data_IF_412601051624
#
_entry.id   IF_412601051624
#
_cell.length_a   1.000
_cell.length_b   1.000
_cell.length_c   1.000
_cell.angle_alpha   90.00
_cell.angle_beta   90.00
_cell.angle_gamma   90.00
#
_symmetry.space_group_name_H-M   'P 1'
#
loop_
_entity.id
_entity.type
_entity.pdbx_description
1 polymer ?
#
# COMPACT_ATOMS: atom_id res chain seq x y z
N UNK A 1 -4.95 -5.76 15.12
CA UNK A 1 -4.44 -6.13 16.43
C UNK A 1 -4.02 -5.29 17.42
N UNK A 2 -5.18 -4.79 17.92
CA UNK A 2 -5.32 -3.99 18.97
C UNK A 2 -4.31 -4.34 20.19
N UNK A 3 -3.20 -3.70 20.36
CA UNK A 3 -1.92 -4.13 20.96
C UNK A 3 -2.28 -4.38 22.84
N UNK A 4 -3.16 -2.59 23.29
CA UNK A 4 -3.87 -1.97 24.14
C UNK A 4 -4.91 -2.73 25.21
N UNK A 5 -5.81 -2.74 24.55
CA UNK A 5 -7.14 -3.23 24.56
C UNK A 5 -7.05 -4.61 25.74
N UNK A 6 -6.07 -5.88 25.23
CA UNK A 6 -6.62 -6.68 25.75
C UNK A 6 -5.86 -6.76 27.10
N UNK A 7 -4.60 -6.27 26.95
CA UNK A 7 -4.15 -6.12 28.13
C UNK A 7 -4.47 -5.44 29.45
N UNK A 8 -5.17 -4.26 28.96
CA UNK A 8 -6.19 -3.45 29.91
C UNK A 8 -6.78 -4.25 30.43
N UNK A 9 -8.00 -4.66 29.52
CA UNK A 9 -8.95 -5.75 29.80
C UNK A 9 -8.60 -6.92 31.10
N UNK A 10 -7.50 -7.33 30.58
CA UNK A 10 -6.85 -8.54 31.65
C UNK A 10 -6.87 -8.00 32.79
N UNK A 11 -5.90 -6.53 33.16
CA UNK A 11 -5.57 -5.90 34.25
C UNK A 11 -6.92 -5.46 35.16
N UNK A 12 -8.57 -5.15 34.23
CA UNK A 12 -9.63 -4.78 35.66
C UNK A 12 -9.68 -6.16 35.62
N UNK A 13 -9.86 -7.18 34.95
CA UNK A 13 -10.29 -8.68 35.12
C UNK A 13 -8.99 -9.24 36.91
N UNK A 14 -8.13 -8.87 36.76
CA UNK A 14 -7.48 -9.33 37.84
C UNK A 14 -7.81 -7.96 38.85
N UNK A 15 -8.10 -7.01 38.86
CA UNK A 15 -8.30 -6.22 39.96
C UNK A 15 -9.97 -6.66 40.50
N UNK A 16 -10.83 -7.72 39.90
CA UNK A 16 -11.91 -8.30 39.90
C UNK A 16 -13.25 -6.86 39.53
N UNK A 17 -12.49 -5.96 38.34
CA UNK A 17 -13.52 -4.71 37.93
C UNK A 17 -13.78 -5.31 36.42
N UNK A 18 -15.27 -5.31 36.14
CA UNK A 18 -15.67 -5.95 34.85
C UNK A 18 -15.75 -4.56 34.43
N UNK A 19 -15.29 -4.72 32.74
CA UNK A 19 -15.25 -3.67 31.76
C UNK A 19 -15.98 -4.58 30.41
N UNK A 20 -16.45 -3.18 29.83
CA UNK A 20 -16.71 -3.70 28.05
C UNK A 20 -16.34 -2.85 27.31
N UNK A 21 -14.63 -3.06 27.34
CA UNK A 21 -13.80 -2.22 26.46
C UNK A 21 -13.52 -3.22 25.36
N UNK A 22 -14.10 -3.98 25.42
CA UNK A 22 -13.77 -5.05 24.58
C UNK A 22 -14.82 -5.24 23.69
N UNK A 23 -15.89 -4.68 23.79
CA UNK A 23 -17.75 -4.50 22.93
C UNK A 23 -17.57 -3.37 22.84
N UNK A 24 -16.89 -1.64 22.82
CA UNK A 24 -16.61 -0.82 22.62
C UNK A 24 -15.70 -0.67 20.97
N UNK A 25 -16.16 0.36 20.23
CA UNK A 25 -15.43 0.63 18.94
C UNK A 25 -14.21 0.96 19.34
N UNK A 26 -12.83 0.68 18.95
CA UNK A 26 -12.01 0.99 18.62
C UNK A 26 -11.15 0.88 17.85
N UNK A 27 -9.98 2.15 17.43
CA UNK A 27 -8.98 1.71 16.02
C UNK A 27 -7.47 1.98 16.54
N UNK A 28 -7.07 1.07 15.71
CA UNK A 28 -5.79 0.78 15.96
C UNK A 28 -5.34 1.77 14.68
N UNK A 29 -4.11 2.33 15.14
CA UNK A 29 -3.80 3.10 13.70
C UNK A 29 -2.61 2.60 13.03
N UNK A 30 -1.73 1.82 13.52
CA UNK A 30 -0.69 1.22 13.09
C UNK A 30 -1.22 0.77 11.89
N UNK A 31 -2.30 -0.31 11.27
CA UNK A 31 -2.65 0.05 10.15
C UNK A 31 -2.98 0.69 9.27
N UNK A 32 -3.54 1.61 9.47
CA UNK A 32 -3.56 2.42 8.09
C UNK A 32 -2.60 3.18 8.48
N UNK A 33 -2.14 3.28 9.00
CA UNK A 33 -0.83 4.39 8.99
C UNK A 33 0.41 3.62 7.72
N UNK A 34 0.47 2.39 8.36
CA UNK A 34 1.10 1.29 7.05
C UNK A 34 0.62 1.39 5.70
N UNK A 35 -0.73 1.26 5.32
CA UNK A 35 -1.50 1.66 4.51
C UNK A 35 -0.85 2.49 3.59
N UNK A 36 -0.79 3.79 4.10
CA UNK A 36 -0.04 5.21 3.86
C UNK A 36 1.07 5.35 3.23
N UNK A 37 1.83 4.84 4.43
CA UNK A 37 3.38 5.57 4.50
C UNK A 37 4.58 4.95 4.25
N UNK A 38 3.93 3.22 4.69
CA UNK A 38 5.12 2.39 4.93
C UNK A 38 6.22 2.03 3.56
N UNK A 39 6.11 2.37 2.41
CA UNK A 39 6.42 2.50 1.50
C UNK A 39 7.81 3.58 1.31
N UNK A 40 7.59 4.73 2.13
CA UNK A 40 8.02 6.24 2.09
C UNK A 40 8.86 5.94 3.82
N UNK A 41 8.61 5.41 4.35
CA UNK A 41 9.21 5.51 5.77
C UNK A 41 9.54 4.06 6.43
N UNK A 42 10.94 3.96 6.82
CA UNK A 42 11.59 3.59 7.38
C UNK A 42 10.90 2.60 8.63
N UNK A 43 10.35 3.62 8.95
CA UNK A 43 9.33 2.76 10.13
C UNK A 43 7.75 3.67 10.77
N UNK A 44 6.51 2.46 11.07
CA UNK A 44 5.86 3.46 11.32
C UNK A 44 5.00 3.26 12.92
N UNK A 45 6.08 3.41 13.60
CA UNK A 45 6.02 3.25 15.04
C UNK A 45 5.50 5.29 15.27
N UNK A 46 4.83 4.80 16.36
CA UNK A 46 4.17 6.79 17.05
C UNK A 46 5.75 7.72 16.65
N UNK A 47 6.52 7.23 17.19
CA UNK A 47 7.53 8.36 17.14
C UNK A 47 8.03 8.72 16.00
N UNK A 48 8.47 7.72 14.96
CA UNK A 48 8.42 8.01 13.80
C UNK A 48 7.56 8.56 12.88
N UNK A 49 6.23 8.36 13.32
CA UNK A 49 5.31 8.97 12.56
C UNK A 49 5.31 10.44 13.10
N UNK A 50 5.60 10.57 14.71
CA UNK A 50 5.09 12.07 15.08
C UNK A 50 6.58 12.58 14.39
N UNK A 51 7.90 12.29 14.57
CA UNK A 51 8.71 13.64 13.54
C UNK A 51 8.43 13.45 11.65
N UNK A 52 7.91 12.57 11.45
CA UNK A 52 8.21 12.51 9.75
C UNK A 52 6.71 12.98 9.34
N UNK A 53 5.54 12.78 9.69
CA UNK A 53 4.70 13.06 9.49
C UNK A 53 3.65 14.59 10.25
N UNK A 54 3.84 14.47 11.37
CA UNK A 54 3.11 15.74 12.17
C UNK A 54 4.29 16.68 12.80
N UNK A 55 5.77 16.41 12.31
CA UNK A 55 6.46 17.15 12.82
C UNK A 55 6.79 17.88 14.47
N UNK A 56 6.49 16.53 14.98
CA UNK A 56 6.35 16.80 16.97
C UNK A 56 7.83 16.62 17.15
N UNK A 57 8.34 17.28 17.84
CA UNK A 57 9.97 17.17 18.71
C UNK A 57 9.21 16.88 20.12
N UNK A 58 9.68 15.91 20.81
CA UNK A 58 9.62 15.19 22.02
C UNK A 58 10.59 16.38 22.62
N UNK A 59 10.57 17.05 23.60
CA UNK A 59 11.18 17.11 24.74
C UNK A 59 12.17 16.29 25.75
N UNK A 60 13.63 17.15 26.58
CA UNK A 60 14.13 16.04 27.11
C UNK A 60 13.49 15.32 28.29
N UNK A 61 11.87 16.26 28.53
CA UNK A 61 11.69 15.98 29.99
C UNK A 61 10.79 14.00 29.24
N UNK A 62 10.79 13.78 28.26
CA UNK A 62 10.48 12.45 27.42
C UNK A 62 11.16 11.49 28.47
N UNK A 63 10.36 10.54 28.80
CA UNK A 63 10.78 8.82 29.21
C UNK A 63 11.21 7.80 28.09
N UNK A 64 11.85 6.92 28.03
CA UNK A 64 11.94 5.97 26.37
C UNK A 64 10.78 5.34 27.11
N UNK A 65 9.74 4.61 26.44
CA UNK A 65 8.59 4.05 26.52
C UNK A 65 8.79 2.65 27.26
N UNK A 66 9.81 2.07 26.80
CA UNK A 66 10.29 0.92 27.65
C UNK A 66 10.59 0.49 29.33
N UNK A 67 11.28 2.06 29.61
CA UNK A 67 11.17 2.55 30.80
C UNK A 67 10.46 2.73 32.24
N UNK A 68 8.95 3.16 31.55
CA UNK A 68 7.94 3.20 31.99
C UNK A 68 7.47 2.26 33.09
N UNK A 69 7.18 1.01 33.15
CA UNK A 69 7.15 0.20 33.83
C UNK A 69 7.80 -0.11 35.24
N UNK A 70 9.40 0.16 34.89
CA UNK A 70 10.59 0.18 36.22
C UNK A 70 10.03 1.57 36.42
N UNK A 71 9.58 2.61 36.46
CA UNK A 71 9.41 3.89 36.90
C UNK A 71 8.03 3.64 37.88
N UNK A 72 7.12 2.70 37.43
CA UNK A 72 5.76 2.92 37.66
C UNK A 72 5.93 2.11 39.14
N UNK A 73 6.65 0.57 39.00
CA UNK A 73 6.72 -0.13 40.04
C UNK A 73 8.09 0.61 40.98
N UNK A 74 8.77 1.31 40.96
CA UNK A 74 9.83 1.78 42.18
C UNK A 74 9.09 3.09 42.69
N UNK A 75 7.94 4.05 42.18
CA UNK A 75 6.95 4.29 42.61
C UNK A 75 5.87 3.58 43.44
N UNK A 76 5.71 2.21 43.33
CA UNK A 76 4.76 1.22 43.71
C UNK A 76 5.63 0.85 45.71
N UNK A 77 7.10 0.81 45.60
CA UNK A 77 8.08 0.72 46.34
C UNK A 77 8.06 1.80 47.41
N UNK A 78 8.38 2.81 46.82
CA UNK A 78 9.15 3.94 47.69
C UNK A 78 7.70 5.63 48.12
N UNK A 79 7.06 5.29 46.80
CA UNK A 79 6.10 6.45 47.18
C UNK A 79 6.66 8.04 46.87
N UNK A 80 7.84 7.91 45.62
CA UNK A 80 8.46 8.62 45.27
C UNK A 80 7.60 8.87 43.71
N UNK A 81 6.90 10.12 43.66
CA UNK A 81 5.95 10.45 42.37
C UNK A 81 6.97 11.19 41.32
N UNK A 82 8.13 11.80 42.21
CA UNK A 82 8.96 12.54 40.63
C UNK A 82 9.25 12.60 39.44
N UNK A 83 9.39 10.88 39.24
CA UNK A 83 9.90 10.70 38.06
C UNK A 83 8.49 10.27 37.07
N UNK A 84 7.29 10.30 37.69
CA UNK A 84 6.37 9.66 37.14
C UNK A 84 5.69 11.07 36.49
N UNK A 85 5.96 12.53 36.79
CA UNK A 85 5.73 13.48 36.04
C UNK A 85 6.36 13.12 34.10
N UNK A 86 7.46 12.50 34.51
CA UNK A 86 7.79 12.47 33.03
C UNK A 86 6.81 11.56 32.10
N UNK A 87 6.64 10.71 32.84
CA UNK A 87 5.42 9.19 32.52
C UNK A 87 3.98 10.01 31.81
N UNK A 88 3.61 10.71 32.86
CA UNK A 88 2.39 11.59 32.18
C UNK A 88 2.41 12.30 31.24
N UNK A 89 3.94 13.03 30.86
CA UNK A 89 4.45 13.77 29.85
C UNK A 89 4.38 12.85 28.37
N UNK A 90 5.29 11.59 29.09
CA UNK A 90 4.86 10.71 27.86
C UNK A 90 4.03 9.89 26.94
N UNK A 91 2.92 9.78 28.22
CA UNK A 91 1.62 9.33 27.93
C UNK A 91 0.70 10.64 27.22
N UNK A 92 0.47 12.11 27.92
CA UNK A 92 -0.25 13.23 26.60
C UNK A 92 0.47 13.28 25.53
N UNK A 93 1.60 13.49 25.32
CA UNK A 93 2.35 13.24 23.90
C UNK A 93 1.75 12.56 23.01
N UNK A 94 1.73 11.20 23.58
CA UNK A 94 1.34 9.58 23.12
C UNK A 94 -0.45 10.24 22.33
N UNK A 95 -0.99 10.00 23.27
CA UNK A 95 -2.78 10.52 23.22
C UNK A 95 -2.73 11.44 22.10
N UNK A 96 -2.46 13.07 22.12
CA UNK A 96 -2.31 14.19 21.58
C UNK A 96 -1.87 13.77 20.01
N UNK A 97 -1.10 12.70 20.02
CA UNK A 97 -0.15 12.64 18.67
C UNK A 97 -0.56 11.57 17.99
N UNK A 98 -1.72 10.45 18.53
CA UNK A 98 -2.81 9.33 18.17
C UNK A 98 -3.62 10.60 17.35
N UNK A 99 -4.57 11.05 18.13
CA UNK A 99 -5.23 12.37 18.04
C UNK A 99 -5.22 12.45 16.47
N UNK A 100 -4.14 13.21 16.42
CA UNK A 100 -3.69 14.31 15.65
C UNK A 100 -3.24 13.43 13.69
N UNK A 101 -2.36 12.22 14.54
CA UNK A 101 -2.49 10.70 13.25
C UNK A 101 -3.94 10.51 12.62
N UNK A 102 -4.66 10.24 13.43
CA UNK A 102 -6.04 10.01 12.89
C UNK A 102 -6.73 10.93 11.64
N UNK A 103 -6.38 11.99 12.49
CA UNK A 103 -6.87 13.10 11.76
C UNK A 103 -6.26 13.47 10.85
N UNK A 104 -4.92 13.52 10.55
CA UNK A 104 -3.92 13.21 9.19
C UNK A 104 -4.34 12.15 8.13
N UNK A 105 -4.53 10.48 8.64
CA UNK A 105 -4.69 10.06 8.16
C UNK A 105 -6.43 9.95 7.12
N UNK A 106 -6.62 10.45 8.01
CA UNK A 106 -8.49 10.98 7.82
C UNK A 106 -8.47 11.73 6.45
N UNK A 107 -7.76 12.78 6.54
CA UNK A 107 -7.69 13.98 5.93
C UNK A 107 -7.00 13.43 4.31
N UNK A 108 -5.68 12.56 4.72
CA UNK A 108 -4.77 12.13 2.97
C UNK A 108 -5.56 10.83 2.50
N UNK A 109 -7.20 10.32 3.45
CA UNK A 109 -7.64 9.25 2.74
C UNK A 109 -8.35 9.80 1.63
N UNK A 110 -9.68 10.67 2.12
CA UNK A 110 -10.82 11.56 1.79
C UNK A 110 -10.26 12.69 0.80
N UNK A 111 -9.23 13.15 1.37
CA UNK A 111 -8.88 14.97 0.75
C UNK A 111 -7.55 14.83 0.73
N UNK A 112 -6.64 13.85 -0.33
CA UNK A 112 -5.41 14.05 -0.55
C UNK A 112 -4.80 14.93 -1.60
N UNK A 113 -3.89 15.38 -0.96
CA UNK A 113 -3.81 17.14 -1.76
C UNK A 113 -2.47 16.83 -3.12
N UNK A 114 -2.68 17.53 -3.78
CA UNK A 114 -1.75 17.73 -5.24
C UNK A 114 -0.67 17.06 -5.03
N UNK A 115 0.14 17.34 -3.79
CA UNK A 115 1.53 17.72 -2.89
C UNK A 115 1.80 16.59 -2.31
N UNK A 116 1.17 15.93 -2.05
CA UNK A 116 0.98 15.03 -1.48
C UNK A 116 2.38 13.28 -1.96
N UNK A 117 2.59 13.05 -1.63
CA UNK A 117 4.01 12.08 -2.03
C UNK A 117 3.67 11.36 -2.71
N UNK A 118 4.20 10.71 -3.87
CA UNK A 118 3.35 9.72 -5.00
C UNK A 118 3.44 8.48 -4.33
N UNK A 119 4.42 7.76 -3.27
CA UNK A 119 4.30 6.59 -2.80
C UNK A 119 3.02 6.79 -1.53
N UNK A 120 2.97 7.95 -1.08
CA UNK A 120 1.44 7.72 -0.16
C UNK A 120 0.51 7.99 -0.67
N UNK A 121 0.32 8.77 -2.14
CA UNK A 121 -0.78 8.34 -2.89
C UNK A 121 -1.14 7.10 -3.53
N UNK A 122 0.22 6.06 -4.14
CA UNK A 122 -0.70 5.19 -4.43
C UNK A 122 -0.68 3.92 -2.99
N UNK A 123 -0.39 4.22 -1.53
CA UNK A 123 -1.13 3.42 -0.51
C UNK A 123 -2.40 3.71 -0.65
N UNK A 124 -2.66 5.14 -0.64
CA UNK A 124 -4.30 5.82 -0.57
C UNK A 124 -5.00 5.30 -2.25
N UNK A 125 -4.40 5.17 -3.15
CA UNK A 125 -5.20 4.32 -3.88
C UNK A 125 -5.33 3.11 -4.05
N UNK A 126 -4.48 2.49 -3.45
CA UNK A 126 -4.81 1.35 -3.30
C UNK A 126 -5.63 0.79 -2.03
N UNK A 127 -5.59 1.65 -1.41
CA UNK A 127 -6.73 1.13 -0.09
C UNK A 127 -8.25 1.70 -0.51
N UNK A 128 -8.18 2.80 -1.45
CA UNK A 128 -9.86 3.15 -2.30
C UNK A 128 -9.66 2.04 -3.05
N UNK A 129 -9.11 1.97 -3.38
CA UNK A 129 -9.73 0.39 -4.77
C UNK A 129 -9.95 -1.06 -3.92
N UNK A 130 -9.48 -1.26 -2.93
CA UNK A 130 -9.97 -2.22 -1.68
C UNK A 130 -11.37 -2.14 -1.45
N UNK A 131 -11.38 -0.56 -0.52
CA UNK A 131 -12.97 -0.57 -0.51
C UNK A 131 -13.67 -0.69 -1.25
N UNK A 132 -13.60 -0.31 -2.33
CA UNK A 132 -14.65 0.06 -4.10
C UNK A 132 -14.88 1.44 -3.93
N UNK A 133 -14.45 2.22 -3.49
CA UNK A 133 -14.21 4.05 -3.97
C UNK A 133 -13.26 3.89 -5.15
N UNK A 134 -13.50 3.87 -6.21
CA UNK A 134 -12.93 3.10 -7.80
C UNK A 134 -12.50 4.71 -8.02
N UNK A 135 -13.71 5.85 -8.12
CA UNK A 135 -13.16 7.16 -8.91
C UNK A 135 -11.77 7.72 -8.19
N UNK A 136 -11.30 7.68 -6.95
CA UNK A 136 -10.92 8.50 -6.08
C UNK A 136 -9.76 7.65 -6.44
N UNK A 137 -9.79 6.00 -6.19
CA UNK A 137 -8.17 5.27 -5.86
C UNK A 137 -8.04 5.62 -7.70
N UNK A 138 -8.67 5.54 -8.47
CA UNK A 138 -8.31 5.89 -9.97
C UNK A 138 -7.34 7.06 -9.89
N UNK A 139 -8.14 8.78 -9.34
CA UNK A 139 -7.51 9.65 -9.51
C UNK A 139 -6.18 9.97 -8.94
N UNK A 140 -6.13 8.83 -7.44
CA UNK A 140 -5.13 9.32 -7.03
C UNK A 140 -3.78 8.19 -7.40
N UNK A 141 -3.92 7.37 -7.97
CA UNK A 141 -3.03 5.89 -8.63
C UNK A 141 -2.66 6.71 -10.21
N UNK A 142 -2.98 7.16 -10.80
CA UNK A 142 -3.03 8.70 -11.87
C UNK A 142 -1.71 9.92 -11.45
N UNK A 143 -1.87 10.04 -10.31
CA UNK A 143 -1.16 10.92 -9.57
C UNK A 143 0.20 10.38 -8.61
N UNK A 144 -0.05 9.31 -8.78
CA UNK A 144 1.06 8.19 -7.70
C UNK A 144 1.95 7.51 -9.28
N UNK A 145 1.53 7.33 -10.67
CA UNK A 145 2.33 7.02 -11.31
C UNK A 145 3.02 8.02 -12.23
N UNK A 146 4.02 9.05 -11.36
CA UNK A 146 5.43 9.31 -11.87
C UNK A 146 6.35 8.86 -12.33
N UNK A 147 6.62 9.37 -13.55
CA UNK A 147 7.94 8.23 -13.86
C UNK A 147 9.12 8.82 -13.16
N UNK A 148 8.94 9.86 -12.43
CA UNK A 148 10.32 9.77 -11.07
C UNK A 148 10.60 9.40 -10.48
N UNK A 149 9.21 7.56 -9.84
CA UNK A 149 9.44 7.20 -8.98
C UNK A 149 10.40 6.28 -8.81
N UNK A 150 10.97 5.38 -8.24
CA UNK A 150 11.38 3.82 -8.50
C UNK A 150 10.45 3.13 -8.99
N UNK A 151 11.52 2.40 -9.83
CA UNK A 151 10.67 1.10 -10.93
C UNK A 151 9.26 0.56 -10.49
N UNK A 152 9.87 -0.29 -9.38
CA UNK A 152 8.86 -0.64 -9.11
C UNK A 152 7.76 -0.19 -8.39
N UNK A 153 7.52 0.92 -7.69
CA UNK A 153 6.49 1.35 -7.63
C UNK A 153 5.48 2.26 -8.18
N UNK A 154 6.06 2.73 -9.73
CA UNK A 154 6.12 3.24 -10.69
C UNK A 154 5.10 2.45 -11.48
N UNK A 155 5.44 0.89 -11.50
CA UNK A 155 4.94 -0.53 -12.13
C UNK A 155 3.55 -0.71 -11.62
N UNK A 156 3.65 -0.45 -10.00
CA UNK A 156 2.61 -0.88 -9.35
C UNK A 156 1.36 0.04 -9.24
N UNK A 157 1.68 1.34 -9.83
CA UNK A 157 0.51 2.18 -9.85
C UNK A 157 0.27 2.02 -10.99
N UNK A 158 0.92 2.16 -12.18
CA UNK A 158 0.19 1.24 -13.47
C UNK A 158 -0.69 0.06 -13.31
N UNK A 159 -0.15 -0.67 -12.36
CA UNK A 159 -0.53 -2.20 -12.54
C UNK A 159 -2.34 -1.60 -12.17
N UNK A 160 -2.14 -1.33 -11.06
CA UNK A 160 -3.59 -1.46 -10.34
C UNK A 160 -4.21 0.08 -10.69
N UNK A 161 -3.99 0.88 -11.74
CA UNK A 161 -5.01 1.98 -12.62
C UNK A 161 -5.07 1.07 -14.12
N UNK A 162 -4.24 0.31 -15.00
CA UNK A 162 -4.64 -0.60 -15.57
C UNK A 162 -6.09 -1.22 -15.27
N UNK A 163 -5.51 -2.03 -14.16
CA UNK A 163 -6.87 -2.89 -13.36
C UNK A 163 -8.40 -2.53 -13.32
N UNK A 164 -8.11 -1.06 -12.67
CA UNK A 164 -9.41 -0.49 -12.66
C UNK A 164 -10.08 -0.03 -13.93
N UNK A 165 -9.17 0.74 -15.50
CA UNK A 165 -9.65 1.52 -16.08
C UNK A 165 -10.19 -0.19 -17.25
N UNK A 166 -9.77 -0.50 -16.75
CA UNK A 166 -10.17 -2.66 -17.47
C UNK A 166 -11.73 -2.72 -16.95
N UNK A 167 -11.59 -2.88 -15.69
CA UNK A 167 -12.95 -3.07 -14.94
C UNK A 167 -13.77 -2.14 -15.37
N UNK A 168 -13.75 -0.85 -15.16
CA UNK A 168 -14.70 0.23 -16.09
C UNK A 168 -15.20 0.05 -17.39
N UNK A 169 -14.33 -0.98 -18.16
CA UNK A 169 -14.49 -0.97 -19.84
C UNK A 169 -13.58 0.14 -20.29
N UNK A 170 -12.72 1.21 -19.60
CA UNK A 170 -12.11 2.30 -20.37
C UNK A 170 -11.09 1.70 -20.95
N UNK A 171 -11.09 0.95 -21.93
CA UNK A 171 -10.04 0.07 -22.84
C UNK A 171 -9.02 0.79 -23.52
N UNK A 172 -9.61 2.24 -24.10
CA UNK A 172 -8.09 2.86 -24.70
C UNK A 172 -7.52 3.38 -23.85
N UNK A 173 -7.77 4.00 -22.43
CA UNK A 173 -7.03 4.82 -21.70
C UNK A 173 -5.92 3.09 -20.93
N UNK A 174 -6.88 2.11 -20.71
CA UNK A 174 -6.09 0.62 -20.12
C UNK A 174 -4.74 0.59 -21.17
N UNK A 175 -5.22 0.32 -22.27
CA UNK A 175 -4.10 0.61 -23.20
C UNK A 175 -2.88 1.38 -23.31
N UNK A 176 -3.00 2.42 -23.06
CA UNK A 176 -1.73 3.44 -23.14
C UNK A 176 -1.23 3.32 -21.86
N UNK A 177 -1.92 2.94 -20.34
CA UNK A 177 -1.10 2.59 -19.20
C UNK A 177 -0.25 1.38 -19.12
N UNK A 178 -1.17 -0.13 -20.14
CA UNK A 178 -0.38 -1.25 -20.05
C UNK A 178 0.92 -0.73 -21.55
N UNK A 179 0.98 -0.11 -22.10
CA UNK A 179 2.65 0.12 -23.33
C UNK A 179 2.93 1.36 -22.54
N UNK A 180 2.61 1.73 -21.67
CA UNK A 180 3.65 2.41 -20.64
C UNK A 180 4.73 1.12 -19.46
N UNK A 181 3.51 0.10 -19.20
CA UNK A 181 4.12 -0.76 -18.24
C UNK A 181 4.88 -1.63 -18.97
N UNK A 182 4.86 -1.90 -20.17
CA UNK A 182 5.26 -2.92 -21.47
C UNK A 182 6.72 -2.03 -21.53
N UNK A 183 6.98 -0.60 -22.02
CA UNK A 183 7.88 0.11 -21.88
C UNK A 183 8.98 0.28 -21.08
N UNK A 184 8.83 0.18 -19.49
CA UNK A 184 9.41 0.19 -18.29
C UNK A 184 9.77 -0.80 -17.41
N UNK A 185 9.01 -1.77 -17.77
CA UNK A 185 9.37 -3.28 -17.12
C UNK A 185 9.74 -4.37 -18.03
N UNK A 186 10.95 -4.90 -17.79
CA UNK A 186 10.98 -6.18 -18.20
C UNK A 186 11.31 -7.43 -18.12
N UNK A 187 11.21 -7.78 -16.55
CA UNK A 187 10.68 -8.91 -15.40
C UNK A 187 9.38 -9.28 -15.80
N UNK A 188 8.78 -9.05 -16.16
CA UNK A 188 6.99 -8.62 -16.38
C UNK A 188 6.40 -8.84 -17.61
N UNK A 189 5.77 -9.75 -18.04
CA UNK A 189 5.21 -9.47 -19.12
C UNK A 189 3.85 -9.67 -19.24
N UNK A 190 2.79 -9.43 -17.79
CA UNK A 190 1.81 -9.10 -17.56
C UNK A 190 1.19 -8.01 -18.48
N UNK A 191 1.81 -6.73 -18.54
CA UNK A 191 1.45 -5.68 -19.91
C UNK A 191 0.96 -6.55 -21.09
N UNK A 192 2.17 -7.20 -21.37
CA UNK A 192 1.99 -7.74 -23.12
C UNK A 192 1.20 -8.78 -23.06
N UNK A 193 0.80 -9.32 -22.42
CA UNK A 193 -0.24 -10.23 -22.36
C UNK A 193 -1.24 -9.71 -21.98
N UNK A 194 -1.72 -8.56 -21.79
CA UNK A 194 -2.80 -7.46 -21.47
C UNK A 194 -2.94 -7.22 -22.93
N UNK A 195 -1.97 -6.32 -23.49
CA UNK A 195 -2.46 -5.96 -25.10
C UNK A 195 -2.67 -7.14 -26.09
N UNK A 196 -1.83 -7.64 -25.87
CA UNK A 196 -2.56 -9.22 -26.80
C UNK A 196 -3.69 -9.52 -26.58
N UNK A 197 -3.93 -9.94 -25.32
CA UNK A 197 -5.60 -9.94 -24.98
C UNK A 197 -6.71 -9.06 -25.57
N UNK A 198 -6.21 -7.55 -25.17
CA UNK A 198 -7.06 -6.45 -25.65
C UNK A 198 -7.21 -6.57 -27.45
N UNK A 199 -6.38 -6.30 -28.10
CA UNK A 199 -6.13 -6.24 -29.63
C UNK A 199 -6.60 -7.74 -30.31
N UNK A 200 -6.80 -8.93 -29.73
CA UNK A 200 -7.48 -10.30 -30.07
C UNK A 200 -8.63 -10.18 -29.99
N UNK A 201 -9.22 -9.65 -28.88
CA UNK A 201 -10.86 -9.95 -28.27
C UNK A 201 -11.60 -8.65 -28.45
N UNK A 202 -11.25 -7.28 -28.03
CA UNK A 202 -11.66 -6.46 -28.38
C UNK A 202 -11.43 -5.48 -29.59
N UNK A 203 -10.40 -5.22 -30.14
CA UNK A 203 -9.95 -4.48 -31.41
C UNK A 203 -10.37 -5.07 -32.57
N UNK A 204 -9.81 -6.61 -32.10
CA UNK A 204 -10.00 -7.37 -33.14
C UNK A 204 -9.26 -7.38 -33.86
N UNK A 205 -7.56 -6.63 -33.86
CA UNK A 205 -6.73 -6.67 -34.61
C UNK A 205 -5.57 -7.77 -34.41
N UNK A 206 -5.36 -8.58 -35.47
CA UNK A 206 -5.21 -9.79 -35.42
C UNK A 206 -3.09 -9.26 -35.22
N UNK A 207 -2.60 -8.64 -35.99
CA UNK A 207 -1.52 -8.13 -36.00
C UNK A 207 -0.85 -7.39 -34.84
N UNK A 208 -1.05 -6.32 -34.42
CA UNK A 208 -0.99 -6.02 -32.90
C UNK A 208 -0.90 -6.96 -31.99
N UNK A 209 -1.81 -8.10 -31.69
CA UNK A 209 -2.16 -9.12 -31.17
C UNK A 209 -0.59 -10.34 -31.21
N UNK A 210 0.00 -10.57 -32.13
CA UNK A 210 0.81 -11.09 -32.33
C UNK A 210 2.03 -10.44 -31.92
N UNK A 211 2.48 -9.41 -32.37
CA UNK A 211 3.27 -8.02 -32.07
C UNK A 211 3.54 -8.54 -30.60
N UNK A 212 2.56 -8.02 -29.74
CA UNK A 212 2.78 -8.02 -28.03
C UNK A 212 3.02 -9.67 -27.99
N UNK A 213 2.71 -10.34 -28.38
CA UNK A 213 2.61 -11.95 -27.56
C UNK A 213 3.93 -12.31 -27.83
N UNK A 214 4.75 -12.02 -29.47
CA UNK A 214 6.11 -12.11 -29.41
C UNK A 214 7.38 -11.29 -28.35
N UNK A 215 6.54 -10.18 -28.61
CA UNK A 215 7.76 -9.18 -27.89
C UNK A 215 7.21 -9.80 -26.12
N UNK A 216 6.78 -10.74 -25.64
CA UNK A 216 6.64 -11.46 -24.73
C UNK A 216 7.51 -12.59 -24.56
N UNK A 217 7.59 -13.39 -25.42
CA UNK A 217 8.23 -14.30 -25.57
C UNK A 217 9.56 -13.83 -25.92
N UNK A 218 10.33 -12.82 -26.10
CA UNK A 218 12.00 -12.09 -26.75
C UNK A 218 12.23 -12.14 -24.67
N UNK A 219 11.17 -11.56 -23.98
CA UNK A 219 11.94 -11.10 -22.51
C UNK A 219 11.53 -12.23 -21.39
N UNK A 220 10.57 -13.32 -22.07
CA UNK A 220 10.81 -14.40 -21.23
C UNK A 220 12.08 -15.42 -21.59
N UNK A 221 12.66 -14.91 -22.76
CA UNK A 221 13.83 -15.90 -23.13
C UNK A 221 14.78 -15.38 -22.17
N UNK A 222 15.31 -14.69 -21.24
CA UNK A 222 16.42 -13.73 -20.45
C UNK A 222 15.47 -14.16 -18.92
N UNK A 223 14.24 -14.14 -18.73
CA UNK A 223 14.35 -15.05 -17.20
C UNK A 223 14.63 -16.04 -16.75
N UNK A 224 15.02 -15.41 -14.93
CA UNK A 224 16.68 -16.41 -14.87
C UNK A 224 16.07 -17.47 -14.20
N UNK A 225 15.18 -17.96 -13.94
CA UNK A 225 14.08 -19.15 -13.62
C UNK A 225 13.81 -19.84 -15.11
N UNK A 226 13.73 -20.97 -15.55
CA UNK A 226 13.92 -21.62 -16.44
C UNK A 226 12.30 -22.74 -16.43
N UNK A 227 11.88 -22.77 -15.42
CA UNK A 227 10.96 -23.59 -14.82
C UNK A 227 9.46 -22.57 -15.33
N UNK A 228 9.86 -21.56 -14.71
CA UNK A 228 8.57 -20.23 -14.92
C UNK A 228 8.56 -19.68 -16.50
N UNK A 229 10.17 -20.10 -17.42
CA UNK A 229 9.85 -19.33 -18.35
C UNK A 229 9.65 -20.16 -19.13
N UNK A 230 9.61 -21.53 -19.16
CA UNK A 230 8.87 -22.69 -19.74
C UNK A 230 7.55 -22.45 -19.80
N UNK A 231 7.03 -22.76 -18.65
CA UNK A 231 5.49 -22.37 -18.26
C UNK A 231 4.86 -20.99 -19.31
N UNK A 232 5.04 -20.19 -19.05
CA UNK A 232 5.13 -18.80 -19.83
C UNK A 232 5.50 -18.93 -20.89
N UNK A 233 6.44 -19.38 -21.69
CA UNK A 233 6.59 -19.29 -23.26
C UNK A 233 5.79 -20.38 -23.39
N UNK A 234 5.26 -21.85 -23.08
CA UNK A 234 4.11 -22.56 -23.59
C UNK A 234 2.62 -21.50 -23.90
N UNK A 235 2.12 -21.24 -22.73
CA UNK A 235 0.91 -20.39 -23.02
C UNK A 235 0.98 -19.25 -24.31
N UNK A 236 2.16 -18.43 -24.00
CA UNK A 236 2.33 -17.63 -24.84
C UNK A 236 2.76 -18.47 -26.74
N UNK A 237 3.24 -19.31 -26.86
CA UNK A 237 3.15 -20.04 -28.44
C UNK A 237 1.88 -20.61 -28.39
N UNK A 238 1.05 -21.04 -27.53
CA UNK A 238 -0.58 -21.46 -27.95
C UNK A 238 -1.02 -20.10 -28.14
N UNK A 239 -0.86 -19.10 -27.19
CA UNK A 239 -1.45 -17.78 -28.23
C UNK A 239 -1.24 -17.30 -29.50
N UNK A 240 -0.12 -17.71 -29.69
CA UNK A 240 0.78 -17.37 -31.41
C UNK A 240 -0.14 -18.40 -32.53
N UNK A 241 0.07 -19.63 -31.73
CA UNK A 241 -0.43 -20.70 -32.93
C UNK A 241 -1.79 -20.21 -33.06
N UNK A 242 -2.76 -19.97 -32.24
CA UNK A 242 -4.36 -19.56 -32.40
C UNK A 242 -4.52 -18.30 -33.40
N UNK A 243 -3.53 -17.10 -33.03
CA UNK A 243 -3.63 -16.14 -33.70
C UNK A 243 -2.83 -16.05 -35.41
N UNK A 244 -2.34 -17.19 -35.54
CA UNK A 244 -1.58 -17.44 -36.73
C UNK A 244 -2.45 -18.28 -37.80
N UNK A 245 -3.69 -18.71 -36.85
CA UNK A 245 -4.34 -19.61 -37.68
C UNK A 245 -5.62 -18.75 -37.71
N UNK A 246 -5.53 -17.92 -37.06
CA UNK A 246 -7.38 -17.19 -37.54
C UNK A 246 -7.03 -16.00 -37.94
N UNK A 247 -5.52 -15.30 -38.65
CA UNK A 247 -5.15 -14.85 -39.40
C UNK A 247 -4.73 -15.51 -40.71
N UNK A 248 -4.71 -16.58 -40.93
CA UNK A 248 -4.81 -17.48 -42.46
C UNK A 248 -6.36 -17.94 -42.71
N UNK A 249 -7.32 -17.37 -41.77
CA UNK A 249 -8.41 -17.66 -41.86
C UNK A 249 -9.43 -16.63 -42.55
N UNK A 250 -8.84 -14.90 -42.19
CA UNK A 250 -8.94 -13.70 -42.83
C UNK A 250 -8.38 -13.74 -44.23
#
# INVERSE_FOLDING_TARGET
RAFDLPLLDNRYLMNRSFTDLLARPHIDLLPPARRIWRNRLTSCALGSLEERMLGVQRTQADVPGWLIPSLYNRYLADGDARELVRVFYHNEIDMLSMVTLLARVMRQFHHPDPSDHPLDLLGVGKWQADLGLLADAEQNLRRAAVPAMPTDYYQQALHQLGQLLKRAGRWEEAVQVWQQMASTSFEDISAHVALAKYYEWQAQALAPAMAWTNQALQLVAFWPDPGRAALARQELQHRLDRLARKIATQ
#
